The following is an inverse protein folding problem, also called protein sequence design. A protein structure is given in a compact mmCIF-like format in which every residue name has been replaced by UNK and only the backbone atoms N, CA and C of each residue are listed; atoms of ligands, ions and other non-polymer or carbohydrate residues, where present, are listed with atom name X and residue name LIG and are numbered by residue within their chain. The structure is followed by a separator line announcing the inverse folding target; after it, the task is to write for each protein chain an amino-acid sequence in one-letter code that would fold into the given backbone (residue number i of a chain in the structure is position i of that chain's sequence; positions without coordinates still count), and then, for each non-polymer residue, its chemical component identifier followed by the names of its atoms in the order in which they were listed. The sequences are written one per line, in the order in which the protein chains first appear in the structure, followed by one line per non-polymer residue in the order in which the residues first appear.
data_IF_232097517718
#
_entry.id   IF_232097517718
#
_cell.length_a   1.000
_cell.length_b   1.000
_cell.length_c   1.000
_cell.angle_alpha   90.00
_cell.angle_beta   90.00
_cell.angle_gamma   90.00
#
_symmetry.space_group_name_H-M   'P 1'
#
loop_
_entity.id
_entity.type
_entity.pdbx_description
1 polymer ?
#
# COMPACT_ATOMS: atom_id res chain seq x y z
N UNK A 1 -6.13 39.96 23.88
CA UNK A 1 -5.06 39.05 22.56
C UNK A 1 -5.68 37.91 22.57
N UNK A 2 -5.53 37.30 21.38
CA UNK A 2 -5.91 35.96 20.93
C UNK A 2 -4.47 35.69 21.18
N UNK A 3 -4.41 34.06 21.78
CA UNK A 3 -3.52 33.15 21.98
C UNK A 3 -2.68 32.89 20.64
N UNK A 4 -1.53 32.32 20.81
CA UNK A 4 -0.63 31.65 20.00
C UNK A 4 -1.76 30.93 18.60
N UNK A 5 -2.25 29.50 19.70
CA UNK A 5 -2.96 28.41 18.84
C UNK A 5 -4.39 29.42 18.22
N UNK A 6 -4.98 30.14 19.22
CA UNK A 6 -6.07 30.79 18.43
C UNK A 6 -5.58 31.61 17.05
N UNK A 7 -4.80 32.53 17.06
CA UNK A 7 -4.06 32.99 15.85
C UNK A 7 -3.73 31.76 14.56
N UNK A 8 -3.06 30.70 15.15
CA UNK A 8 -3.02 29.25 14.68
C UNK A 8 -4.24 29.07 13.60
N UNK A 9 -5.43 28.84 14.26
CA UNK A 9 -6.41 28.23 14.19
C UNK A 9 -6.98 29.68 13.17
N UNK A 10 -6.97 30.46 13.18
CA UNK A 10 -7.87 31.86 12.46
C UNK A 10 -6.95 31.63 11.16
N UNK A 11 -5.44 31.48 10.98
CA UNK A 11 -5.07 31.83 9.79
C UNK A 11 -5.59 29.97 8.71
N UNK A 12 -5.36 29.09 9.68
CA UNK A 12 -5.65 27.93 9.01
C UNK A 12 -6.82 27.66 8.36
N UNK A 13 -7.83 28.38 9.08
CA UNK A 13 -9.46 28.80 8.27
C UNK A 13 -9.16 29.38 7.63
N UNK A 14 -8.17 30.79 7.16
CA UNK A 14 -8.56 31.85 6.50
C UNK A 14 -7.76 31.66 5.13
N UNK A 15 -6.85 29.71 5.07
CA UNK A 15 -5.86 29.40 3.86
C UNK A 15 -6.88 29.03 3.06
N UNK A 16 -7.24 29.49 1.85
CA UNK A 16 -7.89 29.02 0.86
C UNK A 16 -7.89 26.95 0.35
N UNK A 17 -6.28 26.60 0.42
CA UNK A 17 -6.22 25.29 0.19
C UNK A 17 -7.01 24.37 1.11
N UNK A 18 -6.44 24.54 2.68
CA UNK A 18 -7.54 23.95 3.28
C UNK A 18 -8.39 23.52 3.26
N UNK A 19 -8.96 24.81 2.88
CA UNK A 19 -10.41 24.78 2.48
C UNK A 19 -11.46 24.06 1.43
N UNK A 20 -10.31 24.12 0.15
CA UNK A 20 -10.37 22.98 -1.32
C UNK A 20 -9.96 21.75 -0.24
N UNK A 21 -8.96 21.25 0.25
CA UNK A 21 -8.87 20.20 0.43
C UNK A 21 -9.81 19.22 1.67
N UNK A 22 -10.62 19.98 2.50
CA UNK A 22 -11.46 19.56 3.56
C UNK A 22 -12.65 19.70 2.63
N UNK A 23 -13.24 20.37 1.70
CA UNK A 23 -14.06 20.31 1.11
C UNK A 23 -13.85 18.79 0.00
N UNK A 24 -12.82 18.77 -0.38
CA UNK A 24 -12.73 17.19 -1.32
C UNK A 24 -12.90 15.91 -0.71
N UNK A 25 -12.34 16.22 0.93
CA UNK A 25 -12.52 15.00 2.09
C UNK A 25 -13.46 14.61 2.07
N UNK A 26 -14.60 15.81 2.35
CA UNK A 26 -15.99 15.96 3.22
C UNK A 26 -16.79 15.56 1.88
N UNK A 27 -16.79 15.00 1.22
CA UNK A 27 -17.68 14.88 0.11
C UNK A 27 -17.77 13.07 -0.11
N UNK A 28 -18.84 12.40 -0.45
CA UNK A 28 -18.92 11.12 -0.74
C UNK A 28 -18.61 10.41 -2.38
N UNK A 29 -17.91 10.08 -2.29
CA UNK A 29 -18.10 9.30 -3.73
C UNK A 29 -19.65 8.27 -4.24
N UNK A 30 -19.97 8.81 -5.36
CA UNK A 30 -21.16 8.07 -5.73
C UNK A 30 -21.19 6.47 -4.79
N UNK A 31 -20.13 5.74 -5.09
CA UNK A 31 -20.03 3.97 -4.39
C UNK A 31 -20.26 4.37 -3.06
N UNK A 32 -20.05 5.39 -2.32
CA UNK A 32 -20.02 5.38 -0.53
C UNK A 32 -21.68 6.02 -0.86
N UNK A 33 -21.87 6.99 -0.90
CA UNK A 33 -23.23 7.00 -1.22
C UNK A 33 -24.64 5.49 -0.96
N UNK A 34 -24.17 4.66 -1.72
CA UNK A 34 -24.65 3.27 -1.87
C UNK A 34 -24.51 2.66 -0.87
N UNK A 35 -23.61 3.44 -0.32
CA UNK A 35 -22.78 2.28 0.62
C UNK A 35 -21.89 0.68 0.57
N UNK A 36 -21.29 0.49 -1.01
CA UNK A 36 -20.78 -0.15 -1.63
C UNK A 36 -19.00 0.06 -1.84
N UNK A 37 -18.99 0.94 -1.99
CA UNK A 37 -17.04 1.54 -1.96
C UNK A 37 -16.43 0.54 -1.42
N UNK A 38 -16.46 -0.42 -0.82
CA UNK A 38 -15.53 -0.75 -0.42
C UNK A 38 -16.03 -2.63 -0.03
N UNK A 39 -17.34 -2.72 -1.34
CA UNK A 39 -16.99 -4.08 -1.50
C UNK A 39 -16.60 -4.25 -2.51
N UNK A 40 -15.81 -6.12 -2.21
CA UNK A 40 -14.97 -6.16 -3.84
C UNK A 40 -15.66 -6.46 -4.91
N UNK A 41 -17.01 -7.12 -5.10
CA UNK A 41 -17.79 -6.78 -6.52
C UNK A 41 -18.05 -5.66 -6.96
N UNK A 42 -18.74 -5.03 -6.26
CA UNK A 42 -18.93 -3.08 -7.48
C UNK A 42 -17.62 -2.80 -7.93
N UNK A 43 -16.61 -3.19 -7.76
CA UNK A 43 -14.99 -2.93 -8.02
C UNK A 43 -15.11 -4.05 -9.52
N UNK A 44 -14.91 -5.16 -8.64
CA UNK A 44 -14.35 -6.35 -9.71
C UNK A 44 -15.48 -5.83 -10.89
N UNK A 45 -16.94 -5.73 -10.79
CA UNK A 45 -17.71 -5.48 -12.00
C UNK A 45 -17.48 -4.36 -13.19
N UNK A 46 -17.01 -2.91 -12.37
CA UNK A 46 -16.48 -1.77 -12.47
C UNK A 46 -15.20 -2.27 -13.73
N UNK A 47 -14.67 -2.85 -13.16
CA UNK A 47 -12.98 -3.33 -14.27
C UNK A 47 -13.31 -4.49 -15.36
N UNK A 48 -14.66 -5.18 -14.89
CA UNK A 48 -14.73 -6.44 -16.08
C UNK A 48 -15.20 -5.44 -17.31
N UNK A 49 -16.05 -4.55 -17.04
CA UNK A 49 -16.40 -3.66 -18.12
C UNK A 49 -15.94 -2.67 -18.60
N UNK A 50 -14.92 -1.87 -17.90
CA UNK A 50 -13.92 -0.89 -18.31
C UNK A 50 -12.72 -2.01 -19.30
N UNK A 51 -12.08 -2.99 -18.51
CA UNK A 51 -11.74 -3.92 -19.83
C UNK A 51 -12.27 -4.38 -20.58
N UNK A 52 -13.14 -4.86 -20.87
CA UNK A 52 -14.11 -5.06 -22.54
C UNK A 52 -14.24 -3.95 -23.39
N UNK A 53 -13.95 -2.68 -23.04
CA UNK A 53 -13.68 -1.58 -23.91
C UNK A 53 -15.21 -0.87 -24.69
N UNK A 54 -16.13 -1.92 -24.02
CA UNK A 54 -17.07 -1.67 -25.30
C UNK A 54 -18.07 0.04 -25.09
N UNK A 55 -17.89 0.47 -23.87
CA UNK A 55 -18.15 1.81 -23.53
C UNK A 55 -16.57 3.05 -23.95
N UNK A 56 -15.99 2.63 -24.71
CA UNK A 56 -14.61 3.70 -24.85
C UNK A 56 -14.41 3.09 -26.32
N UNK A 57 -14.61 4.13 -27.13
CA UNK A 57 -13.81 4.14 -28.56
C UNK A 57 -12.53 4.10 -28.80
N UNK A 58 -11.86 2.97 -28.70
CA UNK A 58 -10.23 3.33 -28.60
C UNK A 58 -9.85 2.36 -29.47
N UNK A 59 -8.72 2.45 -30.38
CA UNK A 59 -8.03 1.24 -30.93
C UNK A 59 -7.88 0.02 -29.99
N UNK A 60 -7.75 -0.77 -30.16
CA UNK A 60 -7.02 -2.62 -29.95
C UNK A 60 -5.87 -1.78 -29.06
N UNK A 61 -4.72 -0.91 -29.89
CA UNK A 61 -3.81 -0.50 -29.26
C UNK A 61 -3.68 0.42 -27.85
N UNK A 62 -4.47 0.70 -27.42
CA UNK A 62 -4.96 1.58 -26.74
C UNK A 62 -6.06 1.26 -25.79
N UNK A 63 -6.17 0.18 -25.99
CA UNK A 63 -7.80 -0.52 -25.29
C UNK A 63 -7.66 -0.63 -23.61
N UNK A 64 -8.30 -0.47 -23.06
CA UNK A 64 -7.81 -0.47 -21.15
C UNK A 64 -7.52 -1.84 -20.77
N UNK A 65 -7.92 -3.09 -22.26
CA UNK A 65 -7.01 -4.40 -21.63
C UNK A 65 -5.93 -4.37 -22.08
N UNK A 66 -5.43 -3.85 -23.31
CA UNK A 66 -4.00 -3.58 -23.64
C UNK A 66 -2.87 -3.09 -22.37
N UNK A 67 -3.59 -2.31 -22.04
CA UNK A 67 -2.66 -0.96 -20.75
C UNK A 67 -2.76 -2.13 -19.48
N UNK A 68 -3.81 -2.83 -19.15
CA UNK A 68 -3.53 -4.04 -18.40
C UNK A 68 -3.00 -4.91 -18.19
N UNK A 69 -2.50 -5.32 -19.75
CA UNK A 69 -1.35 -6.04 -20.05
C UNK A 69 -0.24 -5.54 -19.83
N UNK A 70 -0.10 -4.52 -20.58
CA UNK A 70 1.45 -3.93 -19.75
C UNK A 70 1.84 -3.67 -18.57
N UNK A 71 0.76 -3.40 -17.33
CA UNK A 71 1.05 -3.53 -16.18
C UNK A 71 1.39 -4.81 -15.76
N UNK A 72 0.48 -5.93 -16.29
CA UNK A 72 1.33 -7.39 -15.78
C UNK A 72 2.76 -7.65 -16.28
N UNK A 73 2.37 -7.44 -17.72
CA UNK A 73 4.37 -7.16 -18.24
C UNK A 73 5.29 -6.79 -17.12
N UNK A 74 5.35 -5.43 -17.00
CA UNK A 74 5.71 -4.48 -15.79
C UNK A 74 6.19 -5.08 -14.60
N UNK A 75 4.98 -5.27 -13.99
CA UNK A 75 4.86 -6.13 -12.48
C UNK A 75 5.79 -7.48 -12.57
N UNK A 76 5.41 -8.16 -13.46
CA UNK A 76 6.02 -9.62 -13.77
C UNK A 76 8.03 -9.44 -13.59
N UNK A 77 8.25 -8.06 -14.52
CA UNK A 77 9.36 -8.56 -14.49
C UNK A 77 10.44 -7.95 -12.89
N UNK A 78 9.57 -7.49 -11.89
CA UNK A 78 9.73 -7.29 -10.65
C UNK A 78 9.57 -9.11 -10.20
N UNK A 79 8.43 -9.51 -10.22
CA UNK A 79 8.09 -10.81 -9.44
C UNK A 79 9.50 -11.78 -9.87
N UNK A 80 9.66 -11.84 -11.40
CA UNK A 80 10.82 -12.98 -11.49
C UNK A 80 11.72 -12.97 -10.52
N UNK A 81 12.33 -11.92 -9.84
CA UNK A 81 13.49 -11.74 -8.77
C UNK A 81 13.14 -12.85 -7.85
N UNK A 82 11.82 -13.79 -7.75
CA UNK A 82 11.70 -14.82 -6.97
C UNK A 82 12.30 -16.08 -7.64
N UNK A 83 13.09 -16.26 -8.45
CA UNK A 83 13.41 -17.25 -9.28
C UNK A 83 12.33 -18.34 -9.90
N UNK A 84 10.96 -17.82 -10.32
CA UNK A 84 9.83 -18.31 -11.57
C UNK A 84 10.22 -18.35 -12.87
N UNK A 85 10.37 -19.06 -13.71
CA UNK A 85 9.79 -18.71 -15.08
C UNK A 85 8.63 -17.84 -15.08
N UNK A 86 8.95 -17.08 -15.69
CA UNK A 86 7.89 -16.32 -16.69
C UNK A 86 6.43 -16.82 -17.09
N UNK A 87 5.45 -16.63 -16.31
CA UNK A 87 4.17 -16.99 -17.29
C UNK A 87 3.89 -16.50 -18.69
N UNK A 88 4.35 -15.06 -19.00
CA UNK A 88 4.45 -14.83 -19.92
C UNK A 88 5.16 -14.83 -21.06
N UNK A 89 4.82 -15.65 -22.16
CA UNK A 89 6.34 -15.95 -22.90
C UNK A 89 6.86 -14.35 -23.39
N UNK A 90 8.27 -14.66 -23.83
CA UNK A 90 8.92 -13.37 -24.63
C UNK A 90 8.44 -12.66 -25.98
N UNK A 91 7.60 -13.51 -26.31
CA UNK A 91 7.22 -12.79 -27.85
C UNK A 91 6.41 -12.14 -27.55
N UNK A 92 5.43 -12.76 -26.78
CA UNK A 92 4.40 -12.32 -26.37
C UNK A 92 4.13 -10.93 -25.47
N UNK A 93 5.34 -10.77 -24.25
CA UNK A 93 6.00 -9.24 -23.41
C UNK A 93 5.92 -8.43 -24.50
N UNK A 94 7.00 -8.85 -25.76
CA UNK A 94 7.19 -7.92 -27.10
C UNK A 94 6.05 -7.31 -27.27
N UNK A 95 5.06 -8.41 -27.76
CA UNK A 95 3.98 -7.56 -28.52
C UNK A 95 3.02 -6.70 -27.58
N UNK A 96 2.95 -6.97 -26.64
CA UNK A 96 2.17 -6.51 -25.21
C UNK A 96 3.09 -5.31 -25.42
N UNK A 97 4.04 -5.12 -24.88
CA UNK A 97 5.12 -3.54 -24.70
C UNK A 97 4.57 -2.70 -26.04
N UNK A 98 5.06 -3.39 -27.67
CA UNK A 98 4.97 -2.78 -28.20
C UNK A 98 3.87 -2.59 -28.71
N UNK A 99 2.46 -3.00 -28.22
CA UNK A 99 1.36 -3.03 -28.38
C UNK A 99 0.56 -3.44 -29.93
N UNK A 100 1.52 -4.27 -30.10
CA UNK A 100 1.07 -5.23 -31.62
C UNK A 100 0.26 -6.28 -31.45
N UNK A 101 0.30 -6.50 -30.05
CA UNK A 101 -0.49 -7.95 -29.83
C UNK A 101 -2.08 -8.28 -30.06
N UNK A 102 -2.05 -9.23 -31.10
CA UNK A 102 -3.91 -9.58 -31.50
C UNK A 102 -4.17 -10.32 -30.83
N UNK A 103 -5.21 -9.33 -30.19
CA UNK A 103 -5.95 -10.08 -29.43
C UNK A 103 -7.66 -10.40 -29.80
N UNK A 104 -8.90 -11.03 -29.81
CA UNK A 104 -10.26 -10.95 -29.77
C UNK A 104 -10.82 -11.70 -28.33
N UNK A 105 -11.33 -10.39 -27.45
CA UNK A 105 -11.54 -10.95 -26.04
C UNK A 105 -13.04 -12.09 -26.71
N UNK A 106 -13.07 -13.24 -26.02
CA UNK A 106 -13.78 -13.96 -26.39
C UNK A 106 -14.96 -13.68 -24.92
N UNK A 107 -14.37 -13.63 -23.52
CA UNK A 107 -15.28 -13.19 -22.16
C UNK A 107 -14.39 -12.27 -21.50
N UNK A 108 -14.99 -11.51 -21.09
CA UNK A 108 -14.48 -10.59 -19.50
C UNK A 108 -16.01 -10.76 -18.68
N UNK A 109 -16.20 -11.53 -17.54
CA UNK A 109 -17.32 -11.51 -16.66
C UNK A 109 -16.48 -11.61 -15.24
N UNK A 110 -16.78 -10.32 -14.44
CA UNK A 110 -17.21 -10.31 -13.01
C UNK A 110 -17.50 -11.88 -12.44
N UNK A 111 -17.29 -11.91 -10.91
CA UNK A 111 -18.22 -13.29 -10.27
C UNK A 111 -18.05 -14.74 -11.03
N UNK A 112 -16.82 -14.70 -11.48
CA UNK A 112 -17.10 -16.26 -12.69
C UNK A 112 -16.77 -17.76 -11.48
N UNK A 113 -18.27 -18.61 -11.44
CA UNK A 113 -18.09 -19.41 -10.85
C UNK A 113 -16.16 -20.50 -11.03
N UNK A 114 -15.66 -20.71 -10.08
CA UNK A 114 -14.71 -21.61 -11.03
C UNK A 114 -14.92 -22.75 -11.33
N UNK A 115 -15.88 -23.45 -10.92
CA UNK A 115 -16.19 -24.43 -11.27
C UNK A 115 -16.71 -24.35 -12.60
N UNK A 116 -17.27 -23.65 -13.44
CA UNK A 116 -17.39 -23.33 -14.62
C UNK A 116 -16.00 -23.59 -15.31
N UNK A 117 -15.04 -23.20 -15.12
CA UNK A 117 -13.62 -23.25 -15.27
C UNK A 117 -12.93 -24.34 -15.35
N UNK A 118 -12.80 -24.84 -14.08
CA UNK A 118 -12.23 -25.75 -13.98
C UNK A 118 -13.05 -27.29 -13.53
N UNK A 119 -14.25 -27.72 -14.53
CA UNK A 119 -14.94 -28.50 -14.38
C UNK A 119 -14.14 -29.77 -13.95
N UNK A 120 -13.60 -30.18 -14.74
CA UNK A 120 -12.73 -31.31 -14.90
C UNK A 120 -11.76 -31.71 -13.42
N UNK A 121 -11.59 -30.54 -13.17
CA UNK A 121 -10.78 -31.02 -11.74
C UNK A 121 -11.47 -31.43 -10.62
N UNK A 122 -12.73 -30.77 -10.49
CA UNK A 122 -13.63 -30.98 -9.29
C UNK A 122 -14.85 -32.18 -9.59
N UNK A 123 -14.44 -32.59 -10.78
CA UNK A 123 -15.41 -33.88 -11.63
C UNK A 123 -14.26 -35.29 -11.19
N UNK A 124 -13.34 -35.11 -11.33
CA UNK A 124 -12.27 -36.00 -11.44
C UNK A 124 -11.10 -36.86 -9.80
N UNK A 125 -11.76 -35.64 -8.80
CA UNK A 125 -10.80 -36.13 -7.91
C UNK A 125 -11.53 -37.16 -6.82
N UNK A 126 -11.56 -38.39 -6.68
CA UNK A 126 -11.77 -39.24 -6.18
C UNK A 126 -12.69 -39.00 -4.76
N UNK A 127 -11.37 -37.80 -3.84
CA UNK A 127 -12.18 -37.79 -2.66
C UNK A 127 -13.24 -36.82 -2.42
N UNK A 128 -13.56 -36.21 -3.74
CA UNK A 128 -14.48 -35.24 -3.66
C UNK A 128 -15.66 -36.50 -4.14
N UNK A 129 -15.99 -37.35 -5.02
CA UNK A 129 -17.06 -38.14 -5.32
C UNK A 129 -18.08 -38.62 -4.57
N UNK A 130 -18.15 -37.91 -3.25
CA UNK A 130 -19.16 -37.87 -2.52
C UNK A 130 -19.83 -36.32 -2.14
N UNK A 131 -19.10 -35.21 -2.91
CA UNK A 131 -19.59 -33.80 -2.36
C UNK A 131 -20.36 -33.61 -3.58
N UNK A 132 -22.33 -33.64 -2.89
CA UNK A 132 -23.01 -33.27 -3.68
C UNK A 132 -23.29 -31.79 -4.31
N UNK A 133 -22.45 -31.13 -2.86
CA UNK A 133 -23.11 -29.70 -2.76
C UNK A 133 -21.98 -28.74 -4.22
N UNK A 134 -22.58 -27.80 -5.05
CA UNK A 134 -21.18 -27.15 -5.84
C UNK A 134 -19.96 -26.23 -5.02
N UNK A 135 -19.02 -26.21 -5.74
CA UNK A 135 -18.35 -25.58 -5.38
C UNK A 135 -18.55 -23.94 -5.30
N UNK A 136 -18.66 -23.49 -4.57
CA UNK A 136 -19.28 -21.45 -4.68
C UNK A 136 -18.39 -20.74 -4.80
N UNK A 137 -16.54 -21.24 -5.24
CA UNK A 137 -16.07 -20.50 -5.04
C UNK A 137 -15.93 -19.46 -6.30
N UNK A 138 -15.74 -18.09 -6.55
CA UNK A 138 -16.21 -17.04 -7.44
C UNK A 138 -14.88 -16.50 -7.59
N UNK A 139 -14.66 -16.35 -9.15
CA UNK A 139 -12.87 -15.75 -9.08
C UNK A 139 -13.86 -14.37 -9.69
N UNK A 140 -12.95 -13.20 -9.07
CA UNK A 140 -13.53 -11.61 -8.94
C UNK A 140 -13.88 -11.04 -10.38
N UNK A 141 -12.86 -11.48 -11.02
CA UNK A 141 -12.61 -10.75 -12.76
C UNK A 141 -12.19 -12.34 -13.24
N UNK A 142 -13.19 -12.65 -14.60
CA UNK A 142 -12.06 -13.87 -15.62
C UNK A 142 -12.33 -13.16 -16.80
N UNK A 143 -10.91 -13.27 -17.45
CA UNK A 143 -10.54 -12.36 -18.68
C UNK A 143 -10.31 -14.28 -19.95
N UNK A 144 -11.19 -13.63 -20.80
CA UNK A 144 -10.16 -14.84 -21.89
C UNK A 144 -10.78 -13.93 -23.23
N UNK A 145 -9.43 -14.49 -23.98
CA UNK A 145 -8.92 -13.70 -25.12
C UNK A 145 -8.26 -15.08 -26.11
N UNK A 146 -9.13 -15.20 -27.40
CA UNK A 146 -8.05 -15.87 -28.01
C UNK A 146 -7.06 -14.78 -28.89
N UNK A 147 -5.55 -15.39 -28.69
CA UNK A 147 -4.23 -14.68 -29.62
C UNK A 147 -4.03 -14.62 -30.93
N UNK A 148 -3.60 -14.03 -31.87
CA UNK A 148 -3.05 -14.31 -32.73
C UNK A 148 -1.41 -13.99 -33.10
N UNK A 149 -0.84 -14.93 -34.04
CA UNK A 149 0.78 -13.92 -34.51
C UNK A 149 1.48 -14.34 -33.56
N UNK A 150 0.87 -14.79 -31.85
CA UNK A 150 2.14 -15.23 -31.11
C UNK A 150 2.07 -17.23 -31.13
N UNK A 151 3.62 -17.30 -31.61
CA UNK A 151 3.85 -18.60 -32.01
C UNK A 151 3.62 -19.50 -31.21
N UNK A 152 2.61 -20.42 -31.05
CA UNK A 152 2.34 -21.79 -30.53
C UNK A 152 1.19 -21.54 -29.25
N UNK A 153 0.94 -20.05 -28.89
CA UNK A 153 -0.29 -19.30 -28.10
C UNK A 153 -1.44 -18.44 -29.08
N UNK A 154 -2.13 -19.78 -28.77
CA UNK A 154 -3.70 -19.32 -29.08
C UNK A 154 -5.21 -18.95 -28.21
N UNK A 155 -4.46 -19.14 -26.86
CA UNK A 155 -5.29 -18.44 -25.93
C UNK A 155 -4.55 -17.79 -24.91
N UNK A 156 -5.53 -16.85 -24.45
CA UNK A 156 -5.08 -16.62 -22.85
C UNK A 156 -6.21 -16.27 -22.44
N UNK A 157 -5.65 -16.47 -21.05
CA UNK A 157 -6.99 -16.65 -19.74
C UNK A 157 -5.97 -15.43 -19.14
N UNK A 158 -6.91 -14.87 -18.11
CA UNK A 158 -6.57 -14.05 -16.61
C UNK A 158 -7.63 -14.14 -15.88
N UNK A 159 -6.65 -14.57 -14.74
CA UNK A 159 -7.90 -14.94 -13.39
C UNK A 159 -7.55 -13.79 -12.38
N UNK A 160 -8.66 -13.14 -12.06
CA UNK A 160 -7.31 -11.57 -11.02
C UNK A 160 -8.91 -12.34 -9.56
N UNK A 161 -8.15 -11.89 -8.44
CA UNK A 161 -8.58 -12.12 -7.41
C UNK A 161 -8.46 -10.82 -6.79
N UNK A 162 -9.53 -9.98 -6.38
CA UNK A 162 -9.41 -8.26 -6.14
C UNK A 162 -9.63 -8.19 -4.93
N UNK A 163 -8.62 -7.54 -3.47
CA UNK A 163 -9.04 -7.37 -2.82
C UNK A 163 -8.87 -5.71 -2.65
N UNK A 164 -10.22 -5.46 -1.82
CA UNK A 164 -10.75 -3.90 -1.51
C UNK A 164 -9.71 -3.23 -0.08
N UNK A 165 -10.40 -4.44 0.91
CA UNK A 165 -10.30 -4.05 2.21
C UNK A 165 -9.19 -5.28 3.15
N UNK A 166 -9.41 -6.45 2.85
CA UNK A 166 -9.41 -7.35 3.39
C UNK A 166 -7.68 -8.03 3.06
N UNK A 167 -7.25 -9.37 3.55
CA UNK A 167 -6.68 -9.74 3.43
C UNK A 167 -7.11 -11.03 2.91
N UNK A 168 -6.07 -11.47 1.87
CA UNK A 168 -6.56 -13.19 1.07
C UNK A 168 -7.16 -14.20 1.85
N UNK A 169 -8.33 -14.78 1.52
CA UNK A 169 -9.04 -15.24 2.46
C UNK A 169 -8.42 -16.56 2.91
N UNK A 170 -7.81 -17.00 4.06
CA UNK A 170 -7.24 -18.10 4.55
C UNK A 170 -8.26 -19.09 4.10
N UNK A 171 -8.12 -20.41 4.50
CA UNK A 171 -8.65 -22.03 4.28
C UNK A 171 -9.88 -21.69 5.35
N UNK A 172 -10.97 -22.55 4.69
CA UNK A 172 -12.34 -22.65 5.05
C UNK A 172 -12.06 -23.15 6.38
N UNK A 173 -12.77 -22.63 7.27
CA UNK A 173 -13.11 -23.59 8.83
C UNK A 173 -13.51 -25.04 8.44
N UNK A 174 -12.68 -25.46 9.41
CA UNK A 174 -13.31 -27.07 9.31
C UNK A 174 -14.56 -27.53 9.35
N UNK A 175 -15.45 -26.95 9.63
CA UNK A 175 -16.88 -27.67 9.69
C UNK A 175 -17.30 -26.92 7.70
N UNK A 176 -16.77 -25.98 7.30
CA UNK A 176 -16.71 -25.92 5.69
C UNK A 176 -16.15 -26.58 4.89
N UNK A 177 -15.22 -27.74 5.36
CA UNK A 177 -14.01 -28.13 4.60
C UNK A 177 -14.98 -29.58 3.78
N UNK A 178 -15.00 -29.28 2.44
CA UNK A 178 -15.98 -30.47 2.01
C UNK A 178 -14.90 -31.40 1.02
N UNK A 179 -13.96 -30.60 0.79
CA UNK A 179 -12.90 -30.94 -0.34
C UNK A 179 -11.69 -30.83 0.26
N UNK A 180 -11.08 -31.78 1.28
CA UNK A 180 -9.86 -32.37 1.39
C UNK A 180 -8.37 -31.62 0.21
N UNK A 181 -7.71 -31.41 0.78
CA UNK A 181 -6.86 -30.53 -0.44
C UNK A 181 -7.15 -29.17 -1.37
N UNK A 182 -8.61 -28.76 -1.17
CA UNK A 182 -8.53 -28.05 -1.55
C UNK A 182 -8.91 -26.48 -0.96
N UNK A 183 -10.48 -26.75 0.10
CA UNK A 183 -11.25 -26.20 1.46
C UNK A 183 -9.53 -25.71 2.31
N UNK A 184 -8.88 -26.91 2.49
CA UNK A 184 -7.46 -26.38 3.74
C UNK A 184 -7.00 -25.37 3.00
N UNK A 185 -6.89 -24.77 1.92
CA UNK A 185 -5.65 -24.20 1.04
C UNK A 185 -6.37 -22.41 1.09
N UNK A 186 -5.21 -21.58 1.34
CA UNK A 186 -5.69 -20.63 0.93
C UNK A 186 -5.93 -20.23 -0.55
N UNK A 187 -7.21 -19.00 -0.52
CA UNK A 187 -7.70 -18.40 -1.74
C UNK A 187 -6.88 -18.50 -3.25
N UNK A 188 -5.95 -17.68 -3.19
CA UNK A 188 -5.16 -18.38 -4.42
C UNK A 188 -4.59 -19.30 -4.50
N UNK A 189 -4.04 -20.05 -3.46
CA UNK A 189 -3.50 -21.32 -3.62
C UNK A 189 -4.79 -22.22 -4.26
N UNK A 190 -6.21 -22.50 -3.77
CA UNK A 190 -6.88 -22.72 -4.26
C UNK A 190 -7.18 -22.58 -6.14
N UNK A 191 -7.61 -21.63 -6.05
CA UNK A 191 -7.60 -20.82 -7.34
C UNK A 191 -6.77 -21.26 -8.37
N UNK A 192 -5.39 -21.44 -8.40
CA UNK A 192 -4.31 -21.74 -9.14
C UNK A 192 -4.14 -23.05 -9.26
N UNK A 193 -4.54 -24.45 -8.07
CA UNK A 193 -4.64 -25.71 -8.43
C UNK A 193 -5.82 -26.29 -9.05
N UNK A 194 -6.70 -25.14 -8.64
CA UNK A 194 -8.06 -25.94 -9.58
C UNK A 194 -7.73 -25.39 -11.04
N UNK A 195 -7.85 -24.24 -11.77
CA UNK A 195 -7.51 -23.57 -13.04
C UNK A 195 -6.41 -24.47 -13.53
N UNK A 196 -5.30 -24.06 -13.38
CA UNK A 196 -3.82 -24.72 -13.69
C UNK A 196 -3.96 -26.24 -13.95
N UNK A 197 -5.05 -26.82 -13.47
CA UNK A 197 -5.52 -28.07 -13.60
C UNK A 197 -5.96 -28.22 -15.46
N UNK A 198 -6.51 -27.29 -16.03
CA UNK A 198 -6.56 -27.17 -17.33
C UNK A 198 -5.74 -26.12 -18.70
N UNK A 199 -4.94 -26.44 -18.01
CA UNK A 199 -3.49 -25.96 -18.98
C UNK A 199 -3.40 -26.63 -19.87
N UNK A 200 -2.88 -26.04 -21.18
CA UNK A 200 -2.86 -26.60 -22.80
C UNK A 200 -1.13 -25.90 -22.84
N UNK A 201 -0.78 -26.74 -23.98
CA UNK A 201 0.39 -26.18 -24.23
C UNK A 201 0.52 -24.42 -25.15
N UNK A 202 -1.33 -24.57 -25.90
CA UNK A 202 -1.44 -23.34 -26.34
C UNK A 202 -1.90 -22.06 -25.71
N UNK A 203 -2.18 -22.28 -24.47
CA UNK A 203 -2.58 -21.49 -23.62
C UNK A 203 -1.77 -21.31 -22.29
N UNK A 204 -1.64 -19.75 -22.89
CA UNK A 204 -1.01 -18.76 -21.39
C UNK A 204 -2.51 -18.34 -20.22
N UNK A 205 -2.02 -18.80 -19.14
CA UNK A 205 -2.98 -18.60 -18.03
C UNK A 205 -2.04 -17.72 -16.92
N UNK A 206 -2.60 -16.19 -16.52
CA UNK A 206 -2.17 -15.42 -15.63
C UNK A 206 -3.05 -15.48 -14.44
N UNK A 207 -2.75 -15.16 -13.22
CA UNK A 207 -2.76 -15.37 -12.05
C UNK A 207 -2.64 -14.17 -11.41
N UNK A 208 -3.49 -12.83 -10.75
CA UNK A 208 -3.34 -12.03 -10.64
C UNK A 208 -3.56 -11.37 -9.51
N UNK A 209 -3.52 -10.66 -8.46
CA UNK A 209 -3.84 -10.71 -7.27
C UNK A 209 -3.83 -8.93 -7.18
N UNK A 210 -5.09 -8.30 -7.36
CA UNK A 210 -5.38 -7.01 -7.09
C UNK A 210 -5.91 -6.36 -5.49
N UNK A 211 -4.50 -5.28 -5.24
CA UNK A 211 -4.73 -5.03 -3.97
C UNK A 211 -4.77 -3.16 -3.72
N UNK A 212 -5.16 -2.73 -2.83
CA UNK A 212 -4.86 -1.06 -2.95
C UNK A 212 -3.19 -0.95 -2.38
N UNK A 213 -2.66 -0.27 -3.08
CA UNK A 213 -1.34 0.47 -2.33
C UNK A 213 -0.66 0.91 -1.58
N UNK A 214 -2.26 1.54 -0.55
CA UNK A 214 -1.62 1.93 0.63
C UNK A 214 -0.99 0.97 1.39
N UNK A 215 0.50 1.09 1.71
CA UNK A 215 0.88 0.80 3.60
C UNK A 215 0.13 0.44 4.91
N UNK A 216 0.48 -0.50 5.08
CA UNK A 216 -0.15 -1.09 6.32
C UNK A 216 -1.10 -2.23 6.05
N UNK A 217 -1.62 -2.71 4.95
CA UNK A 217 -2.52 -3.82 4.60
C UNK A 217 -0.81 -4.52 3.59
N UNK A 218 -0.04 -5.04 3.75
CA UNK A 218 0.27 -6.03 3.24
C UNK A 218 -0.02 -7.17 2.49
N UNK A 219 -0.94 -7.22 1.44
CA UNK A 219 -1.74 -8.22 1.11
C UNK A 219 -0.50 -9.36 0.45
N UNK A 220 -0.22 -10.07 0.22
CA UNK A 220 0.70 -10.66 -0.24
C UNK A 220 0.15 -12.18 -0.71
N UNK A 221 0.17 -12.27 -1.95
CA UNK A 221 -0.28 -13.62 -2.54
C UNK A 221 0.21 -15.05 -1.42
N UNK A 222 -0.87 -15.74 -1.20
CA UNK A 222 0.26 -17.19 -0.71
C UNK A 222 0.72 -17.88 -1.84
N UNK A 223 0.07 -17.63 -2.83
CA UNK A 223 0.37 -18.63 -3.87
C UNK A 223 1.29 -17.85 -5.04
N UNK A 224 2.35 -18.16 -4.89
CA UNK A 224 3.84 -17.34 -5.90
C UNK A 224 3.97 -16.93 -7.51
N UNK A 225 2.69 -17.80 -7.84
CA UNK A 225 2.14 -17.60 -9.52
C UNK A 225 1.03 -16.36 -9.35
N UNK A 226 0.82 -16.30 -8.64
CA UNK A 226 0.46 -14.56 -8.68
C UNK A 226 0.74 -13.52 -9.03
N UNK A 227 0.68 -12.43 -10.04
CA UNK A 227 1.44 -11.24 -10.43
C UNK A 227 0.69 -10.73 -9.36
N UNK A 228 0.98 -9.74 -8.62
CA UNK A 228 0.49 -8.57 -7.48
C UNK A 228 0.51 -7.23 -8.26
N UNK A 229 -0.55 -6.26 -8.90
CA UNK A 229 -0.91 -5.54 -8.94
C UNK A 229 -1.44 -4.27 -7.85
N UNK A 230 -1.59 -3.11 -7.96
CA UNK A 230 -1.79 -2.15 -6.95
C UNK A 230 -3.36 -1.46 -7.45
N UNK A 231 -4.07 -0.99 -7.40
CA UNK A 231 -5.07 0.09 -7.76
C UNK A 231 -4.32 1.35 -8.32
N UNK A 232 -3.09 1.92 -7.90
CA UNK A 232 -2.49 2.38 -8.20
C UNK A 232 -1.85 2.21 -9.49
N UNK A 233 -1.09 1.16 -9.52
CA UNK A 233 -0.93 0.42 -11.26
C UNK A 233 -2.37 1.19 -12.33
N UNK A 234 -2.97 1.11 -11.88
CA UNK A 234 -4.21 0.77 -12.76
C UNK A 234 -5.08 1.83 -12.91
N UNK A 235 -4.63 3.05 -12.09
CA UNK A 235 -4.87 4.25 -12.00
C UNK A 235 -4.03 5.26 -12.63
N UNK A 236 -2.82 5.16 -12.34
CA UNK A 236 -1.42 5.53 -13.49
C UNK A 236 -1.52 5.05 -14.64
N UNK A 237 -2.18 3.95 -14.98
CA UNK A 237 -1.48 3.01 -16.91
C UNK A 237 -2.99 3.42 -17.41
N UNK A 238 -3.87 3.00 -16.58
CA UNK A 238 -5.04 3.10 -16.92
C UNK A 238 -5.64 4.28 -16.94
N UNK A 239 -6.70 4.55 -15.81
CA UNK A 239 -7.79 5.51 -15.41
C UNK A 239 -7.68 6.82 -15.83
N UNK A 240 -6.59 7.23 -15.66
CA UNK A 240 -5.78 8.84 -15.62
C UNK A 240 -5.60 9.11 -17.02
N UNK A 241 -4.54 7.99 -18.30
CA UNK A 241 -4.54 8.44 -19.11
C UNK A 241 -5.97 8.26 -20.26
N UNK A 242 -7.07 7.37 -19.73
CA UNK A 242 -8.52 7.50 -20.96
C UNK A 242 -9.08 8.88 -19.96
N UNK A 243 -8.85 9.23 -19.03
CA UNK A 243 -9.38 10.72 -18.51
C UNK A 243 -8.54 11.60 -19.66
N UNK A 244 -7.39 11.70 -19.73
CA UNK A 244 -7.00 12.71 -20.81
C UNK A 244 -7.46 12.36 -22.56
N UNK A 245 -7.51 11.26 -22.68
CA UNK A 245 -8.44 10.81 -24.36
C UNK A 245 -8.74 11.45 -24.51
N UNK A 246 -8.94 11.92 -25.84
CA UNK A 246 -10.06 13.04 -26.95
C UNK A 246 -11.05 11.62 -27.49
N UNK A 247 -10.73 10.41 -27.12
CA UNK A 247 -11.67 9.30 -27.46
C UNK A 247 -13.01 9.26 -26.88
N UNK A 248 -13.37 9.54 -25.12
CA UNK A 248 -14.21 9.35 -24.63
C UNK A 248 -15.01 10.79 -24.81
N UNK A 249 -16.27 10.15 -24.55
CA UNK A 249 -17.86 11.17 -24.70
C UNK A 249 -17.57 11.58 -23.25
N UNK A 250 -18.07 12.83 -22.99
CA UNK A 250 -18.10 13.96 -21.63
C UNK A 250 -18.75 12.22 -20.66
N UNK A 251 -19.84 12.27 -20.58
CA UNK A 251 -20.22 11.18 -19.54
C UNK A 251 -19.27 9.94 -19.79
N UNK A 252 -18.82 8.87 -19.93
CA UNK A 252 -17.53 7.86 -19.84
C UNK A 252 -16.23 8.86 -19.22
N UNK A 253 -16.12 10.13 -19.57
CA UNK A 253 -15.23 10.67 -18.54
C UNK A 253 -15.77 11.17 -17.23
N UNK A 254 -17.04 11.72 -16.94
CA UNK A 254 -17.62 11.46 -16.18
C UNK A 254 -17.53 10.42 -14.83
N UNK A 255 -17.80 9.51 -15.38
CA UNK A 255 -17.81 8.08 -14.51
C UNK A 255 -16.32 7.44 -14.56
N UNK A 256 -15.76 7.76 -15.20
CA UNK A 256 -14.06 7.40 -14.56
C UNK A 256 -13.87 8.45 -13.58
N UNK A 257 -14.03 9.52 -14.16
CA UNK A 257 -13.46 10.57 -12.75
C UNK A 257 -13.91 9.89 -11.52
N UNK A 258 -15.58 10.05 -11.53
CA UNK A 258 -16.02 9.49 -10.18
C UNK A 258 -15.52 8.59 -9.77
N UNK A 259 -15.01 7.55 -10.40
CA UNK A 259 -14.55 6.21 -9.34
C UNK A 259 -12.77 6.38 -9.89
N UNK A 260 -12.45 7.04 -10.24
CA UNK A 260 -11.12 8.04 -9.23
C UNK A 260 -11.31 8.59 -7.90
N UNK A 261 -12.69 9.23 -7.60
CA UNK A 261 -12.93 9.60 -6.85
C UNK A 261 -13.10 8.16 -5.48
N UNK A 262 -13.39 7.56 -5.94
CA UNK A 262 -13.96 6.23 -5.32
C UNK A 262 -12.96 5.40 -4.67
N UNK A 263 -11.61 5.53 -5.73
CA UNK A 263 -10.50 5.52 -5.37
C UNK A 263 -9.90 6.07 -4.08
N UNK A 264 -9.61 7.69 -4.45
CA UNK A 264 -8.49 8.58 -3.42
C UNK A 264 -9.68 9.47 -2.31
N UNK A 265 -10.62 8.79 -2.30
CA UNK A 265 -11.69 9.39 -1.11
C UNK A 265 -11.24 8.25 0.12
N UNK A 266 -11.26 8.61 1.20
CA UNK A 266 -11.41 7.70 2.56
C UNK A 266 -12.95 7.68 2.70
N UNK A 267 -13.15 5.91 3.13
CA UNK A 267 -14.61 5.63 2.90
C UNK A 267 -15.15 6.00 5.01
N UNK A 268 -15.62 6.82 5.42
CA UNK A 268 -15.91 7.38 6.58
C UNK A 268 -16.72 6.89 7.61
N UNK A 269 -17.33 5.84 6.75
CA UNK A 269 -18.81 5.13 7.57
C UNK A 269 -18.64 3.48 8.06
N UNK A 270 -17.25 2.91 7.93
CA UNK A 270 -16.97 1.89 7.88
C UNK A 270 -16.23 1.99 9.37
N UNK A 271 -15.98 0.92 10.33
CA UNK A 271 -14.71 0.49 10.62
C UNK A 271 -13.32 0.89 10.38
N UNK A 272 -12.59 1.73 10.95
CA UNK A 272 -11.39 1.65 10.60
C UNK A 272 -10.33 1.26 10.10
N UNK A 273 -10.38 -0.06 10.15
CA UNK A 273 -9.57 -0.66 8.93
C UNK A 273 -10.02 -0.90 7.71
N UNK A 274 -10.98 -0.41 7.55
CA UNK A 274 -11.75 -0.15 6.54
C UNK A 274 -11.48 0.82 5.37
N UNK A 275 -11.31 1.77 6.28
CA UNK A 275 -10.48 3.78 5.39
C UNK A 275 -9.78 3.69 4.74
N UNK A 276 -9.58 3.02 4.01
CA UNK A 276 -8.52 2.73 3.23
C UNK A 276 -8.68 4.10 2.07
N UNK A 277 -7.41 4.44 1.48
CA UNK A 277 -7.58 5.26 0.20
C UNK A 277 -6.60 3.92 -0.56
N UNK A 278 -7.45 3.58 -1.88
CA UNK A 278 -6.87 2.91 -2.65
C UNK A 278 -5.54 3.20 -3.48
N UNK A 279 -6.00 4.58 -4.24
CA UNK A 279 -4.92 5.04 -4.86
C UNK A 279 -4.98 6.33 -5.32
N UNK A 280 -3.96 7.39 -5.20
CA UNK A 280 -3.84 8.61 -5.25
C UNK A 280 -3.27 9.14 -6.38
N UNK A 281 -3.66 10.21 -7.33
CA UNK A 281 -2.84 11.12 -8.09
C UNK A 281 -1.98 11.91 -7.75
N UNK A 282 -1.17 12.20 -8.61
CA UNK A 282 0.04 12.86 -8.00
C UNK A 282 -0.22 14.33 -7.42
N UNK A 283 -1.54 14.81 -7.60
CA UNK A 283 -1.76 16.10 -7.44
C UNK A 283 -2.42 16.00 -5.74
N UNK A 284 -2.67 14.79 -5.87
CA UNK A 284 -3.56 14.70 -4.42
C UNK A 284 -2.82 14.50 -3.37
N UNK A 285 -1.35 13.45 -4.04
CA UNK A 285 -0.47 13.29 -2.89
C UNK A 285 0.18 14.67 -2.78
N UNK A 286 0.97 15.78 -3.56
CA UNK A 286 1.20 16.20 -2.80
C UNK A 286 0.43 17.51 -2.40
N UNK A 287 -1.16 17.40 -2.70
CA UNK A 287 -1.84 18.36 -1.98
C UNK A 287 -1.83 18.12 -0.24
N UNK A 288 -1.68 17.10 -0.43
CA UNK A 288 -1.85 16.06 1.39
C UNK A 288 -0.40 16.72 1.75
N UNK A 289 0.91 15.98 0.92
CA UNK A 289 1.88 17.06 1.36
C UNK A 289 2.11 18.31 1.80
N UNK A 290 1.65 18.91 1.02
CA UNK A 290 1.62 20.34 1.20
C UNK A 290 0.64 20.94 2.27
N UNK A 291 -0.22 20.17 2.90
CA UNK A 291 -1.20 20.25 3.73
C UNK A 291 -0.02 20.36 5.03
N UNK A 292 0.30 19.38 5.47
CA UNK A 292 1.26 19.02 6.22
C UNK A 292 2.28 20.04 6.80
N UNK A 293 3.11 20.23 5.57
CA UNK A 293 3.95 21.25 5.96
C UNK A 293 3.32 22.86 6.24
N UNK A 294 2.27 22.69 5.53
CA UNK A 294 1.92 24.56 5.70
C UNK A 294 1.19 24.31 7.31
N UNK A 295 0.85 23.36 7.63
CA UNK A 295 -0.31 23.05 8.97
C UNK A 295 0.49 22.35 10.05
N UNK A 296 2.03 21.99 9.92
CA UNK A 296 2.66 21.30 11.23
C UNK A 296 2.65 21.64 12.47
N UNK A 297 2.96 22.99 12.51
CA UNK A 297 2.92 23.39 13.86
C UNK A 297 1.42 23.18 14.73
N UNK A 298 0.70 23.28 13.94
CA UNK A 298 -0.86 23.31 14.52
C UNK A 298 -1.37 22.03 14.38
N UNK A 299 -0.79 21.08 14.03
CA UNK A 299 -0.84 19.92 13.42
C UNK A 299 0.18 18.81 14.86
N UNK A 300 1.21 19.36 15.52
CA UNK A 300 1.61 19.17 16.92
C UNK A 300 1.04 19.59 17.80
N UNK A 301 0.57 20.64 17.96
CA UNK A 301 -0.14 20.74 19.19
C UNK A 301 -1.45 20.23 19.22
N UNK A 302 -2.30 20.10 18.38
CA UNK A 302 -3.02 19.36 17.94
C UNK A 302 -3.04 17.34 18.62
N UNK A 303 -1.49 17.10 17.94
CA UNK A 303 -1.16 15.85 18.72
C UNK A 303 -0.99 16.04 20.16
N UNK A 304 -0.21 16.99 20.83
CA UNK A 304 -0.06 17.24 22.37
C UNK A 304 -1.66 17.36 22.64
N UNK A 305 -1.96 17.68 22.76
CA UNK A 305 -3.57 18.41 23.21
C UNK A 305 -4.46 16.99 23.38
N UNK A 306 -4.37 16.01 22.33
CA UNK A 306 -5.09 14.67 22.04
C UNK A 306 -4.31 13.92 22.69
N UNK A 307 -2.85 13.32 23.26
CA UNK A 307 -2.26 12.44 24.31
C UNK A 307 -2.17 13.38 25.71
N UNK A 308 -1.99 14.72 26.05
CA UNK A 308 -3.04 15.11 27.17
C UNK A 308 -4.21 14.57 27.80
N UNK A 309 -5.04 14.35 26.94
CA UNK A 309 -6.59 13.67 27.18
C UNK A 309 -6.39 12.52 27.10
N UNK A 310 -5.88 11.99 26.41
CA UNK A 310 -6.00 10.41 26.25
C UNK A 310 -4.77 9.77 27.77
N UNK A 311 -3.94 10.33 27.92
CA UNK A 311 -3.18 9.85 29.42
C UNK A 311 -3.92 10.62 30.94
N UNK A 312 -4.86 11.26 30.58
CA UNK A 312 -5.91 12.22 31.98
C UNK A 312 -4.78 12.88 32.25
N UNK A 313 -3.59 13.69 31.89
CA UNK A 313 -3.05 15.00 32.30
C UNK A 313 -4.08 15.98 32.11
N UNK A 314 -3.37 17.25 32.91
CA UNK A 314 -3.88 18.16 33.02
C UNK A 314 -4.06 18.94 31.60
N UNK A 315 -5.30 19.45 31.28
CA UNK A 315 -5.50 20.27 30.14
C UNK A 315 -4.91 21.84 30.06
N UNK A 316 -4.20 22.34 28.95
CA UNK A 316 -4.07 23.70 28.66
C UNK A 316 -5.44 23.99 28.48
N UNK A 317 -5.19 25.38 28.41
CA UNK A 317 -6.14 26.36 28.19
C UNK A 317 -6.76 26.05 27.02
N UNK A 318 -5.51 25.74 25.76
CA UNK A 318 -6.45 25.87 24.62
C UNK A 318 -6.50 24.20 23.85
N UNK A 319 -6.61 23.07 24.56
CA UNK A 319 -6.91 22.04 24.03
C UNK A 319 -8.18 21.80 23.78
N UNK A 320 -9.18 22.55 24.08
CA UNK A 320 -11.03 22.29 23.71
C UNK A 320 -10.76 23.10 22.19
N UNK A 321 -10.17 23.63 21.83
CA UNK A 321 -9.83 24.48 20.95
C UNK A 321 -9.27 23.54 19.68
N UNK A 322 -8.10 22.37 20.03
CA UNK A 322 -7.15 21.94 19.60
C UNK A 322 -8.14 20.28 19.09
N UNK A 323 -8.95 19.98 19.83
CA UNK A 323 -9.44 19.25 20.20
C UNK A 323 -10.33 19.03 19.40
N UNK A 324 -11.38 20.37 19.30
CA UNK A 324 -12.21 20.50 18.14
C UNK A 324 -11.74 20.88 16.77
N UNK A 325 -10.54 21.33 16.70
CA UNK A 325 -9.71 21.08 15.08
C UNK A 325 -9.32 19.59 14.96
N UNK A 326 -8.99 18.88 15.51
CA UNK A 326 -9.05 17.28 15.12
C UNK A 326 -10.43 16.85 14.62
N UNK A 327 -11.40 16.93 15.16
CA UNK A 327 -12.78 16.61 14.75
C UNK A 327 -13.64 17.19 13.81
N UNK A 328 -13.19 18.48 13.38
CA UNK A 328 -13.83 18.79 12.72
C UNK A 328 -13.25 18.99 11.00
N UNK A 329 -11.90 18.38 10.95
CA UNK A 329 -10.73 17.96 10.03
C UNK A 329 -10.52 16.51 9.87
N UNK A 330 -11.57 15.30 10.77
CA UNK A 330 -11.19 14.37 10.51
C UNK A 330 -11.10 13.47 9.52
N UNK A 331 -11.95 13.88 8.47
CA UNK A 331 -11.37 13.54 7.00
C UNK A 331 -10.48 13.69 6.37
N UNK A 332 -9.78 14.51 6.08
CA UNK A 332 -8.80 15.73 5.89
C UNK A 332 -7.70 14.73 6.16
N UNK A 333 -7.38 14.31 7.88
CA UNK A 333 -6.78 13.52 9.29
C UNK A 333 -6.83 12.02 8.39
N UNK A 334 -8.04 11.74 8.00
CA UNK A 334 -8.03 10.47 7.71
C UNK A 334 -7.17 10.14 6.47
N UNK A 335 -7.36 11.03 5.25
CA UNK A 335 -6.62 10.75 4.20
C UNK A 335 -5.01 10.72 4.44
N UNK A 336 -4.77 11.10 5.34
CA UNK A 336 -3.20 11.60 6.28
C UNK A 336 -2.36 10.08 6.04
N UNK A 337 -3.72 9.49 7.21
CA UNK A 337 -3.44 7.80 7.38
C UNK A 337 -3.00 6.88 6.33
N UNK A 338 -3.34 6.90 5.27
CA UNK A 338 -2.98 6.35 4.07
C UNK A 338 -2.18 7.22 2.89
N UNK A 339 -1.18 7.56 3.75
CA UNK A 339 -0.03 8.34 3.24
C UNK A 339 0.91 7.73 4.08
N UNK A 340 2.44 8.53 4.01
CA UNK A 340 3.59 8.41 4.76
C UNK A 340 3.27 9.13 6.21
N UNK A 341 2.20 9.42 6.36
CA UNK A 341 1.66 10.05 7.51
C UNK A 341 1.08 9.52 8.50
N UNK A 342 0.62 8.22 8.06
CA UNK A 342 -0.29 7.44 8.82
C UNK A 342 -0.05 7.58 10.52
N UNK A 343 1.72 7.32 10.87
CA UNK A 343 1.59 6.67 12.19
C UNK A 343 1.13 8.41 12.77
N UNK A 344 1.20 9.34 12.37
CA UNK A 344 0.82 10.85 12.74
C UNK A 344 -0.66 11.19 12.94
N UNK A 345 -1.55 10.31 11.94
CA UNK A 345 -2.76 10.28 12.28
C UNK A 345 -3.32 9.24 13.16
N UNK A 346 -2.73 7.86 13.90
CA UNK A 346 -3.06 7.05 14.68
C UNK A 346 -3.00 7.77 15.89
N UNK A 347 -2.02 9.38 15.92
CA UNK A 347 -1.69 9.48 17.35
C UNK A 347 -2.48 10.87 17.27
N UNK A 348 -3.14 11.31 16.86
CA UNK A 348 -3.79 12.40 16.30
C UNK A 348 -5.62 12.19 16.58
N UNK A 349 -5.92 11.10 15.70
CA UNK A 349 -7.12 10.47 16.11
C UNK A 349 -7.55 9.97 17.02
N UNK A 350 -6.37 8.46 17.06
CA UNK A 350 -6.56 7.85 18.06
C UNK A 350 -5.64 7.65 19.32
N UNK A 351 -5.17 8.56 19.24
CA UNK A 351 -4.47 8.70 21.01
C UNK A 351 -3.35 8.18 21.33
N UNK A 352 -2.95 7.16 20.42
CA UNK A 352 -1.86 6.01 20.23
C UNK A 352 -0.38 6.77 20.94
N UNK A 353 -0.28 5.57 22.00
CA UNK A 353 0.97 6.61 23.17
C UNK A 353 2.32 6.39 21.69
N UNK A 354 3.09 7.36 21.72
CA UNK A 354 4.36 7.27 21.27
C UNK A 354 5.21 8.64 21.26
N UNK A 355 6.36 8.82 21.05
CA UNK A 355 6.90 9.65 20.76
C UNK A 355 6.87 10.73 19.49
N UNK A 356 6.62 11.95 19.73
CA UNK A 356 6.82 12.54 19.08
C UNK A 356 8.10 13.40 18.51
N UNK A 357 8.46 13.23 17.28
CA UNK A 357 9.77 14.26 17.10
C UNK A 357 9.67 15.06 15.90
N UNK A 358 10.49 16.26 15.54
CA UNK A 358 10.72 16.68 14.44
C UNK A 358 11.87 16.60 14.09
N UNK A 359 11.90 16.11 12.93
CA UNK A 359 13.46 15.41 12.02
C UNK A 359 13.59 16.39 10.89
N UNK A 360 14.25 16.62 10.96
CA UNK A 360 14.76 17.83 9.50
C UNK A 360 13.37 18.75 9.13
N UNK A 361 12.67 19.05 9.96
CA UNK A 361 11.64 19.71 9.69
C UNK A 361 10.34 18.81 9.27
N UNK A 362 10.45 17.36 9.60
CA UNK A 362 8.97 16.81 9.34
C UNK A 362 8.98 16.17 10.62
N UNK A 363 7.50 16.22 10.41
CA UNK A 363 6.84 15.39 11.48
C UNK A 363 6.99 14.07 11.79
N UNK A 364 7.60 13.03 12.70
CA UNK A 364 7.48 12.03 12.75
C UNK A 364 7.22 11.40 14.05
N UNK A 365 6.87 10.05 14.75
CA UNK A 365 5.58 9.52 15.33
C UNK A 365 6.69 8.34 15.53
N UNK A 366 7.43 8.31 16.47
CA UNK A 366 8.16 6.64 16.87
C UNK A 366 7.88 6.19 18.31
N UNK A 367 8.02 4.93 18.26
CA UNK A 367 8.28 3.92 19.60
C UNK A 367 10.10 4.90 19.45
N UNK A 368 10.41 4.65 21.07
CA UNK A 368 11.89 4.96 21.54
C UNK A 368 12.67 4.39 20.63
N UNK A 369 12.53 2.62 20.40
CA UNK A 369 13.25 1.56 19.78
C UNK A 369 13.84 2.37 18.55
N UNK A 370 12.45 2.48 17.93
CA UNK A 370 12.65 2.68 16.25
C UNK A 370 13.16 3.99 16.28
N UNK A 371 13.11 5.15 16.28
CA UNK A 371 14.02 6.36 17.02
C UNK A 371 15.08 6.15 16.72
N UNK A 372 15.90 5.74 17.85
CA UNK A 372 17.01 5.16 17.86
C UNK A 372 17.54 4.51 16.50
N UNK A 373 16.65 3.59 16.21
CA UNK A 373 16.95 2.39 14.62
C UNK A 373 17.25 3.65 13.46
N UNK A 374 16.12 4.44 12.89
CA UNK A 374 16.51 5.42 12.04
C UNK A 374 17.49 6.31 12.60
N UNK A 375 17.23 6.83 13.63
CA UNK A 375 18.76 7.72 13.64
C UNK A 375 20.23 7.16 13.19
N UNK A 376 20.29 5.87 13.80
CA UNK A 376 21.46 5.04 13.49
C UNK A 376 21.54 4.51 12.09
N UNK A 377 20.72 4.04 11.47
CA UNK A 377 20.60 4.07 9.62
C UNK A 377 20.62 5.34 9.24
N UNK A 378 20.16 6.71 9.39
CA UNK A 378 20.60 7.54 9.03
C UNK A 378 22.14 8.29 8.87
N UNK A 379 22.54 7.91 10.46
CA UNK A 379 23.99 8.19 10.22
C UNK A 379 24.92 7.46 9.38
N UNK A 380 24.55 6.18 9.75
CA UNK A 380 25.01 5.19 8.37
C UNK A 380 25.61 6.09 7.33
N UNK A 381 24.33 5.83 6.37
CA UNK A 381 23.93 6.48 4.86
C UNK A 381 24.51 8.01 5.16
N UNK A 382 24.71 8.70 6.23
CA UNK A 382 25.35 10.27 6.05
C UNK A 382 27.11 9.98 5.48
N UNK A 383 27.68 9.23 6.62
CA UNK A 383 28.76 9.01 6.70
C UNK A 383 29.50 7.16 5.88
N UNK A 384 28.72 6.90 5.29
CA UNK A 384 29.67 5.76 4.81
C UNK A 384 30.28 5.95 4.04
N UNK A 385 30.71 7.25 2.98
CA UNK A 385 31.63 7.88 1.98
C UNK A 385 32.72 8.29 3.07
N UNK A 386 32.84 8.24 4.30
CA UNK A 386 33.90 8.77 5.36
C UNK A 386 34.83 7.39 5.77
N UNK A 387 33.87 6.30 5.29
CA UNK A 387 33.87 4.78 5.78
C UNK A 387 35.53 3.89 4.90
N UNK A 388 36.65 3.55 5.86
CA UNK A 388 38.24 2.97 5.29
C UNK A 388 37.99 1.56 5.23
N UNK A 389 37.41 0.57 4.12
CA UNK A 389 37.30 -0.75 3.67
C UNK A 389 38.72 -1.78 4.81
N UNK A 390 39.61 -1.28 5.35
CA UNK A 390 40.45 -1.77 5.76
C UNK A 390 40.48 -2.06 7.10
N UNK A 391 38.94 -1.61 7.58
CA UNK A 391 38.59 -1.21 8.97
C UNK A 391 37.44 -1.72 9.18
N UNK A 392 36.88 -2.65 10.31
CA UNK A 392 35.67 -3.02 10.50
C UNK A 392 34.71 -1.30 10.56
N UNK A 393 33.35 -1.61 9.69
CA UNK A 393 33.12 -0.29 9.67
C UNK A 393 31.83 -0.13 11.06
N UNK A 394 31.92 -1.21 11.94
CA UNK A 394 30.85 -0.98 13.09
C UNK A 394 31.92 0.02 14.00
N UNK A 395 32.96 -0.55 13.77
CA UNK A 395 34.26 -0.15 15.09
C UNK A 395 34.18 2.21 14.40
N UNK A 396 34.59 1.70 13.50
CA UNK A 396 34.60 2.95 12.60
C UNK A 396 33.24 4.04 13.35
N UNK A 397 32.10 3.47 12.59
CA UNK A 397 30.83 4.66 13.44
C UNK A 397 31.07 4.29 14.43
N UNK A 398 31.00 3.80 15.21
CA UNK A 398 30.98 3.52 16.84
C UNK A 398 31.96 4.80 17.27
N UNK A 399 33.10 5.31 16.87
CA UNK A 399 34.32 5.61 16.85
C UNK A 399 33.93 7.38 17.01
N UNK A 400 32.75 7.43 15.11
CA UNK A 400 32.27 8.38 15.01
C UNK A 400 30.72 8.68 16.06
N UNK A 401 30.60 8.41 16.16
CA UNK A 401 29.18 8.54 17.18
C UNK A 401 29.89 9.19 18.75
N UNK A 402 30.90 8.10 19.28
CA UNK A 402 31.85 8.47 20.52
C UNK A 402 32.09 10.03 20.50
N UNK A 403 32.99 10.64 19.38
CA UNK A 403 33.24 12.18 19.18
C UNK A 403 32.48 13.26 18.82
N UNK A 404 31.30 12.33 18.27
CA UNK A 404 29.82 13.13 18.29
C UNK A 404 28.92 13.63 19.76
N UNK A 405 29.13 12.82 20.57
CA UNK A 405 27.69 12.74 20.77
C UNK A 405 28.48 11.91 22.76
N UNK A 406 29.87 11.65 22.73
CA UNK A 406 30.24 11.71 23.89
C UNK A 406 30.09 9.94 24.61
N UNK A 407 29.25 9.12 23.47
CA UNK A 407 28.89 8.08 24.32
C UNK A 407 30.12 6.81 24.44
N UNK A 408 30.04 6.07 25.35
CA UNK A 408 30.96 4.68 25.20
C UNK A 408 29.65 3.27 24.76
N UNK A 409 28.69 3.63 24.06
CA UNK A 409 28.29 2.88 23.60
C UNK A 409 28.31 2.73 22.49
N UNK A 410 28.61 0.92 22.31
CA UNK A 410 28.79 0.17 21.28
C UNK A 410 27.41 0.61 19.92
N UNK A 411 27.06 1.00 19.47
CA UNK A 411 25.60 1.03 18.59
C UNK A 411 25.47 0.08 17.62
N UNK A 412 27.00 0.21 16.68
CA UNK A 412 26.78 -0.72 15.17
C UNK A 412 27.59 -2.19 16.04
N UNK A 413 27.55 -3.12 15.25
CA UNK A 413 28.06 -4.49 15.66
C UNK A 413 27.59 -5.32 14.03
N UNK A 414 28.37 -6.55 13.84
CA UNK A 414 28.50 -7.55 13.19
C UNK A 414 27.13 -8.73 13.59
N UNK A 415 26.43 -8.48 12.37
CA UNK A 415 25.04 -9.69 12.81
C UNK A 415 25.31 -10.92 13.53
N UNK A 416 26.10 -11.36 13.57
CA UNK A 416 26.31 -13.02 14.17
C UNK A 416 26.66 -12.99 15.68
N UNK A 417 27.03 -11.91 16.03
CA UNK A 417 27.16 -11.48 17.57
C UNK A 417 25.96 -11.83 18.43
N UNK A 418 24.62 -11.21 18.07
CA UNK A 418 23.90 -11.50 18.93
C UNK A 418 22.42 -10.94 17.33
N UNK A 419 21.64 -11.98 17.07
CA UNK A 419 20.77 -11.61 15.82
C UNK A 419 19.36 -10.87 16.66
N UNK A 420 19.29 -11.23 18.11
CA UNK A 420 17.74 -10.57 18.79
C UNK A 420 18.06 -8.80 18.97
N UNK A 421 19.01 -8.68 19.23
CA UNK A 421 19.45 -7.49 19.21
C UNK A 421 20.26 -6.05 18.79
N UNK A 422 20.31 -6.60 16.99
CA UNK A 422 21.25 -6.08 16.35
C UNK A 422 20.07 -6.27 14.81
N UNK A 423 19.37 -5.30 14.36
CA UNK A 423 19.07 -5.08 13.40
C UNK A 423 19.88 -4.91 11.49
N UNK A 424 20.10 -5.41 10.35
CA UNK A 424 20.91 -5.28 9.63
C UNK A 424 20.30 -4.35 9.28
N UNK A 425 21.41 -3.49 8.38
CA UNK A 425 21.52 -2.27 8.35
C UNK A 425 22.12 -2.17 6.59
N UNK A 426 23.01 -2.68 6.76
CA UNK A 426 24.10 -3.20 5.57
C UNK A 426 24.60 -4.95 5.04
N UNK A 427 23.84 -5.31 4.45
CA UNK A 427 24.23 -6.64 4.42
C UNK A 427 25.30 -7.29 3.67
N UNK A 428 25.85 -6.05 2.58
CA UNK A 428 26.98 -6.33 1.66
C UNK A 428 28.04 -6.36 2.80
N UNK A 429 28.24 -5.12 3.95
CA UNK A 429 29.01 -5.35 4.64
C UNK A 429 29.07 -5.57 6.06
N UNK A 430 28.08 -6.48 6.06
CA UNK A 430 28.05 -7.32 7.68
C UNK A 430 27.29 -6.57 8.71
N UNK A 431 27.04 -5.22 8.03
CA UNK A 431 26.86 -4.02 9.35
C UNK A 431 25.00 -3.96 9.58
N UNK A 432 25.10 -4.06 11.30
CA UNK A 432 24.31 -3.86 12.19
C UNK A 432 24.10 -2.81 13.27
N UNK A 433 22.57 -2.40 13.15
CA UNK A 433 22.65 -1.47 14.49
C UNK A 433 21.68 -2.09 15.61
N UNK A 434 22.18 -2.16 16.75
CA UNK A 434 21.66 -2.33 18.16
C UNK A 434 20.53 -2.00 18.63
N UNK A 435 19.50 -2.86 18.30
CA UNK A 435 18.10 -1.88 18.89
C UNK A 435 17.37 -3.28 20.22
N UNK A 436 18.11 -3.62 20.99
CA UNK A 436 17.58 -4.82 21.65
C UNK A 436 17.02 -4.59 22.80
N UNK A 437 16.20 -5.29 23.74
CA UNK A 437 15.60 -4.13 25.39
C UNK A 437 16.76 -4.14 26.15
N UNK A 438 18.36 -4.62 26.25
CA UNK A 438 18.92 -4.51 26.55
C UNK A 438 19.21 -2.86 27.06
N UNK A 439 18.58 -2.40 28.28
CA UNK A 439 18.88 -1.33 28.80
C UNK A 439 18.51 -0.24 27.83
N UNK A 440 17.88 -0.14 26.64
CA UNK A 440 17.13 0.68 26.01
C UNK A 440 17.21 2.04 26.59
N UNK A 441 15.89 2.30 27.39
CA UNK A 441 15.89 2.84 27.65
C UNK A 441 17.05 4.33 28.33
N UNK A 442 18.21 3.63 28.63
CA UNK A 442 18.90 4.45 29.29
C UNK A 442 20.10 4.88 28.29
N UNK A 443 20.35 3.90 27.10
CA UNK A 443 20.94 4.03 25.94
C UNK A 443 20.13 5.40 25.06
N UNK A 444 18.97 5.32 25.07
CA UNK A 444 18.35 6.22 24.12
C UNK A 444 18.03 7.52 24.67
N UNK A 445 18.29 7.64 26.12
CA UNK A 445 18.39 8.96 26.56
C UNK A 445 19.50 9.60 26.87
N UNK A 446 20.30 8.84 26.10
CA UNK A 446 22.05 9.54 26.46
C UNK A 446 22.07 10.00 24.87
N UNK A 447 21.57 8.78 23.56
CA UNK A 447 21.49 9.49 22.74
C UNK A 447 20.85 10.82 22.35
N UNK A 448 19.19 10.99 22.58
CA UNK A 448 18.53 12.03 22.83
C UNK A 448 19.29 12.91 23.65
N UNK A 449 19.99 12.96 24.62
CA UNK A 449 20.55 13.70 25.18
C UNK A 449 21.91 14.32 24.36
N UNK A 450 22.39 13.71 23.74
CA UNK A 450 23.57 13.98 22.70
C UNK A 450 22.82 14.71 21.59
N UNK A 451 22.42 14.26 20.71
CA UNK A 451 21.61 15.03 20.06
C UNK A 451 20.37 16.69 20.70
N UNK A 452 20.36 16.34 21.60
CA UNK A 452 20.28 17.68 22.03
C UNK A 452 21.02 18.67 22.12
N UNK A 453 22.19 18.31 22.43
CA UNK A 453 23.74 19.15 22.41
C UNK A 453 24.55 18.58 21.38
N UNK A 454 24.66 17.94 20.63
CA UNK A 454 25.35 17.92 19.11
C UNK A 454 25.20 17.40 18.34
N UNK A 455 24.17 17.69 17.80
CA UNK A 455 22.99 17.44 16.24
C UNK A 455 23.98 17.59 15.56
N UNK A 456 24.38 16.55 14.24
CA UNK A 456 25.19 16.73 13.24
C UNK A 456 24.08 18.35 12.63
N UNK A 457 25.13 18.87 11.89
CA UNK A 457 24.02 20.43 10.78
C UNK A 457 23.07 19.38 9.69
N UNK A 458 23.45 18.22 9.32
CA UNK A 458 22.51 17.64 8.75
C UNK A 458 21.65 17.00 9.17
N UNK A 459 21.05 16.59 11.18
CA UNK A 459 20.37 16.32 11.73
C UNK A 459 19.62 17.00 12.63
N UNK A 460 18.60 17.78 11.91
CA UNK A 460 18.20 18.72 13.19
C UNK A 460 16.65 18.20 14.02
N UNK A 461 17.13 18.33 14.96
CA UNK A 461 15.47 17.44 16.19
C UNK A 461 15.43 17.85 17.38
N UNK A 462 14.04 18.07 17.15
CA UNK A 462 13.52 18.38 18.18
C UNK A 462 12.76 17.10 18.96
N UNK A 463 12.52 16.74 20.26
CA UNK A 463 11.58 15.93 20.84
C UNK A 463 10.47 16.67 21.67
N UNK A 464 9.18 16.39 21.03
CA UNK A 464 8.05 17.27 21.32
C UNK A 464 7.52 17.16 22.70
#
# INVERSE_FOLDING_TARGET
MATKIEQMLIEYGKNAENRKLQTYYSRKSYMEKLGIARAEEPHSAYWANLLKGDDVNCDKKESPLMWFLQVLVNRETTATAYGTTSPIPADMKISIISRTLDFQIEEIKAEKKIKEIANKYFSTNPNWSNVSEPCEDELDIYIKCAIRGVLGIEKLEIIVENKVTQKENGPKAKKNQLRPGYDDKCQTVRYYNACNSTSSSNKVQLFVLLTPDTTGIETTATDKHFIQISYQDLLDTILLPLIESDSLLDRQRFEIKDYVDVLNLPTLDIKESQRIIMAKTTEQADAIHNYVDRNRLLLCEALKAKIRKEKGMNSLTDDDLLLKFIDSNKNVLWALACSSYANLVDHIVDGKTGNIYLINDELKVYGDATFGQRFLEFFYEQNKHLLKDNLPFCDQLNDMLKQFFGTSTSWYGVKNKDPKHYNVIDKDNDLSAMFGNFGTGQNLAKLIKGLNTNSPDWFRFEKL
#
